data_IF_225808395207
#
_entry.id   IF_225808395207
#
_cell.length_a   1.000
_cell.length_b   1.000
_cell.length_c   1.000
_cell.angle_alpha   90.00
_cell.angle_beta   90.00
_cell.angle_gamma   90.00
#
_symmetry.space_group_name_H-M   'P 1'
#
loop_
_entity.id
_entity.type
_entity.pdbx_description
1 polymer ?
#
# COMPACT_ATOMS: atom_id res chain seq x y z
N UNK A 1 6.29 19.35 11.85
CA UNK A 1 4.99 19.63 11.24
C UNK A 1 4.58 17.77 12.65
N UNK A 2 2.92 18.16 12.98
CA UNK A 2 2.22 17.33 14.06
C UNK A 2 1.45 16.46 13.20
N UNK A 3 1.77 14.92 13.52
CA UNK A 3 1.00 14.05 13.00
C UNK A 3 0.21 13.69 13.94
N UNK A 4 -1.25 12.80 13.61
CA UNK A 4 -1.77 11.98 14.09
C UNK A 4 -1.83 10.82 13.52
N UNK A 5 -2.49 9.76 14.20
CA UNK A 5 -2.28 8.12 13.82
C UNK A 5 -4.03 8.12 13.99
N UNK A 6 -4.86 7.54 13.19
CA UNK A 6 -6.54 7.17 13.36
C UNK A 6 -6.24 5.71 13.21
N UNK A 7 -6.31 4.80 13.87
CA UNK A 7 -6.28 3.07 13.31
C UNK A 7 -4.71 2.79 13.90
N UNK A 8 -4.35 1.62 14.86
CA UNK A 8 -3.50 1.60 15.70
C UNK A 8 -3.13 -0.07 15.19
N UNK A 9 -3.50 -0.69 13.89
CA UNK A 9 -2.90 -1.74 13.66
C UNK A 9 -1.47 -1.76 12.72
N UNK A 10 -0.81 -3.00 11.87
CA UNK A 10 -0.03 -2.93 11.45
C UNK A 10 0.84 -1.66 10.82
N UNK A 11 -0.19 -0.85 9.98
CA UNK A 11 0.29 0.23 9.27
C UNK A 11 0.52 0.83 10.48
N UNK A 12 -0.61 1.47 11.57
CA UNK A 12 -0.44 2.28 12.04
C UNK A 12 0.53 2.48 13.18
N UNK A 13 1.58 0.82 13.23
CA UNK A 13 2.80 0.65 13.86
C UNK A 13 3.66 1.17 13.51
N UNK A 14 3.69 1.16 11.67
CA UNK A 14 4.84 1.60 10.92
C UNK A 14 4.34 2.68 11.21
N UNK A 15 3.52 3.46 10.96
CA UNK A 15 3.68 5.56 10.42
C UNK A 15 4.35 5.94 12.04
N UNK A 16 3.88 5.26 13.33
CA UNK A 16 4.95 5.42 14.44
C UNK A 16 6.10 5.22 14.28
N UNK A 17 6.84 4.44 13.90
CA UNK A 17 8.01 3.96 13.35
C UNK A 17 8.58 4.86 12.71
N UNK A 18 8.27 4.81 11.53
CA UNK A 18 8.58 6.25 10.49
C UNK A 18 8.43 7.26 11.02
N UNK A 19 7.32 7.76 11.96
CA UNK A 19 7.92 9.34 12.10
C UNK A 19 9.13 9.59 13.01
N UNK A 20 9.23 8.58 14.17
CA UNK A 20 10.12 8.27 14.77
C UNK A 20 11.74 8.61 14.04
N UNK A 21 11.92 8.29 12.68
CA UNK A 21 12.60 7.79 11.83
C UNK A 21 12.80 9.72 10.64
N UNK A 22 12.16 10.24 11.20
CA UNK A 22 11.69 11.33 10.69
C UNK A 22 11.72 12.84 11.87
N UNK A 23 13.08 13.62 11.89
CA UNK A 23 12.87 14.64 12.71
C UNK A 23 12.42 15.95 12.52
N UNK A 24 11.81 15.77 11.46
CA UNK A 24 10.90 17.17 10.82
C UNK A 24 9.19 16.83 11.33
N UNK A 25 9.38 15.85 11.89
CA UNK A 25 7.65 15.09 12.35
C UNK A 25 7.55 14.37 13.94
N UNK A 26 6.64 15.08 14.65
CA UNK A 26 6.16 14.67 15.99
C UNK A 26 4.73 14.25 15.74
N UNK A 27 4.80 13.28 16.53
CA UNK A 27 3.63 12.29 16.55
C UNK A 27 2.48 12.63 17.77
N UNK A 28 1.96 13.29 17.65
CA UNK A 28 1.17 13.93 18.86
C UNK A 28 0.15 12.69 19.55
N UNK A 29 -0.30 11.78 18.50
CA UNK A 29 -0.87 11.29 19.42
C UNK A 29 -1.67 9.69 18.92
N UNK A 30 -1.98 8.77 18.91
CA UNK A 30 -2.76 7.26 18.21
C UNK A 30 -3.91 7.45 19.14
N UNK A 31 -5.06 7.42 17.61
CA UNK A 31 -7.07 7.13 17.85
C UNK A 31 -6.98 6.00 17.28
N UNK A 32 -8.01 5.57 18.75
CA UNK A 32 -8.52 4.46 18.19
C UNK A 32 -9.63 4.12 18.23
N UNK A 33 -10.56 3.01 18.10
CA UNK A 33 -12.16 2.38 18.09
C UNK A 33 -11.89 1.61 20.18
N UNK A 34 -10.79 0.78 19.53
CA UNK A 34 -10.63 0.02 21.04
C UNK A 34 -10.61 0.98 22.52
N UNK A 35 -10.25 0.23 23.56
CA UNK A 35 -10.11 1.15 24.82
C UNK A 35 -8.77 1.47 24.36
N UNK A 36 -8.20 2.66 24.44
CA UNK A 36 -7.17 3.45 24.80
C UNK A 36 -6.20 2.70 25.58
N UNK A 37 -6.49 2.35 26.58
CA UNK A 37 -5.61 1.82 27.66
C UNK A 37 -5.09 0.40 27.45
N UNK A 38 -5.89 -0.21 26.55
CA UNK A 38 -5.48 -1.38 25.97
C UNK A 38 -4.29 -1.54 24.84
N UNK A 39 -4.12 -0.72 24.23
CA UNK A 39 -2.95 -0.10 23.13
C UNK A 39 -1.92 0.35 23.32
N UNK A 40 -1.09 -0.52 23.36
CA UNK A 40 0.94 -0.07 23.36
C UNK A 40 1.35 -0.11 22.29
N UNK A 41 1.87 1.59 22.43
CA UNK A 41 2.24 2.39 21.69
C UNK A 41 4.08 1.85 21.57
N UNK A 42 4.85 1.83 20.38
CA UNK A 42 6.16 1.33 20.52
C UNK A 42 6.72 2.76 21.09
N UNK A 43 6.37 3.95 20.96
CA UNK A 43 7.32 5.55 21.26
C UNK A 43 6.68 5.69 22.68
N UNK A 44 5.94 4.86 23.09
CA UNK A 44 5.24 5.51 24.85
C UNK A 44 4.43 6.82 24.39
N UNK A 45 4.31 6.98 23.09
CA UNK A 45 3.14 8.03 22.70
C UNK A 45 1.55 7.80 23.01
N UNK A 46 1.26 8.98 23.55
CA UNK A 46 -0.56 8.74 24.08
C UNK A 46 -1.58 8.26 22.89
N UNK A 47 -2.18 7.79 23.35
CA UNK A 47 -3.54 7.06 22.98
C UNK A 47 -5.30 7.71 23.70
N UNK A 48 -5.52 7.96 23.01
CA UNK A 48 -6.75 8.48 22.86
C UNK A 48 -8.25 7.64 22.32
N UNK A 49 -9.56 7.74 22.66
CA UNK A 49 -10.27 7.24 21.32
C UNK A 49 -10.67 8.33 20.51
N UNK A 50 -11.23 7.67 19.56
CA UNK A 50 -11.41 8.13 18.03
C UNK A 50 -12.10 8.90 18.58
N UNK A 51 -13.45 8.92 18.66
CA UNK A 51 -14.76 10.14 18.94
C UNK A 51 -13.68 11.50 19.66
N UNK A 52 -12.64 11.69 20.44
CA UNK A 52 -12.16 13.15 20.85
C UNK A 52 -11.07 13.22 19.68
N UNK A 53 -10.77 13.10 18.74
CA UNK A 53 -10.29 13.51 17.70
C UNK A 53 -10.35 15.24 17.48
N UNK A 54 -11.17 15.41 17.43
CA UNK A 54 -11.61 16.97 16.93
C UNK A 54 -11.36 18.01 18.00
N UNK A 55 -11.61 17.37 19.47
CA UNK A 55 -11.17 18.15 20.54
C UNK A 55 -9.63 18.36 20.18
N UNK A 56 -8.44 17.86 19.43
CA UNK A 56 -7.58 18.23 19.23
C UNK A 56 -7.04 18.71 17.65
N UNK A 57 -7.98 19.38 17.27
CA UNK A 57 -7.58 19.71 15.82
C UNK A 57 -6.71 20.82 15.11
N UNK A 58 -6.75 21.45 16.67
CA UNK A 58 -5.58 22.78 16.74
C UNK A 58 -4.12 22.54 16.35
N UNK A 59 -3.95 21.01 16.80
CA UNK A 59 -3.06 20.67 17.68
C UNK A 59 -2.48 19.49 16.16
N UNK A 60 -2.95 18.97 15.32
CA UNK A 60 -2.58 18.36 14.33
C UNK A 60 -2.87 18.76 12.92
N UNK A 61 -1.42 19.00 12.68
CA UNK A 61 -1.09 19.19 11.24
C UNK A 61 -1.38 18.52 10.15
N UNK A 62 -1.33 16.76 9.89
CA UNK A 62 -1.74 15.72 8.96
C UNK A 62 -2.38 14.55 9.95
N UNK A 63 -3.24 14.09 9.74
CA UNK A 63 -4.55 13.03 10.19
C UNK A 63 -3.71 11.73 9.13
N UNK A 64 -3.29 10.72 9.22
CA UNK A 64 -2.94 9.37 8.77
C UNK A 64 -3.67 8.74 9.15
N UNK A 65 -4.93 8.37 8.31
CA UNK A 65 -5.71 7.18 8.24
C UNK A 65 -5.68 5.72 8.03
N UNK A 66 -5.34 4.85 8.83
CA UNK A 66 -4.83 3.19 8.80
C UNK A 66 -6.48 2.81 8.98
N UNK A 67 -7.07 2.68 8.80
CA UNK A 67 -8.68 1.61 8.52
C UNK A 67 -8.53 0.95 7.60
N UNK A 68 -9.27 0.00 7.45
CA UNK A 68 -9.30 -0.63 6.37
C UNK A 68 -9.93 -0.78 4.89
N UNK A 69 -9.45 -0.45 3.85
CA UNK A 69 -9.54 -0.13 2.42
C UNK A 69 -10.85 -0.14 2.24
N UNK A 70 -11.64 -1.55 2.32
CA UNK A 70 -12.87 -1.91 1.64
C UNK A 70 -14.16 -0.80 2.92
N UNK A 71 -13.31 -0.47 3.99
CA UNK A 71 -14.82 -0.94 5.27
C UNK A 71 -14.28 0.69 5.66
N UNK A 72 -13.41 0.75 6.27
CA UNK A 72 -13.25 2.32 6.90
C UNK A 72 -13.07 3.52 6.20
N UNK A 73 -11.88 3.61 4.90
CA UNK A 73 -11.59 4.35 4.72
C UNK A 73 -12.74 5.30 3.74
N UNK A 74 -13.35 4.77 3.02
CA UNK A 74 -14.81 4.94 2.52
C UNK A 74 -15.45 6.46 2.99
N UNK A 75 -15.66 5.66 4.38
CA UNK A 75 -16.47 6.51 5.44
C UNK A 75 -15.31 7.85 6.35
N UNK A 76 -14.48 6.94 6.70
CA UNK A 76 -13.50 7.93 7.45
C UNK A 76 -12.91 8.97 6.87
N UNK A 77 -12.33 9.08 5.39
CA UNK A 77 -11.37 10.01 4.46
C UNK A 77 -12.04 11.07 4.23
N UNK A 78 -13.43 10.70 3.74
CA UNK A 78 -14.03 12.23 3.58
C UNK A 78 -14.72 12.62 4.45
N UNK A 79 -14.79 12.11 5.95
CA UNK A 79 -15.33 12.99 7.30
C UNK A 79 -14.35 13.65 7.66
N UNK A 80 -13.21 13.10 8.06
CA UNK A 80 -11.80 13.54 8.90
C UNK A 80 -10.91 14.64 7.69
N UNK A 81 -11.04 14.84 6.21
CA UNK A 81 -10.61 15.44 5.28
C UNK A 81 -11.54 17.45 5.28
N UNK A 82 -12.72 17.30 6.18
CA UNK A 82 -13.27 18.36 6.53
C UNK A 82 -12.44 19.18 7.21
N UNK A 83 -11.91 18.60 8.62
CA UNK A 83 -11.12 19.23 9.54
C UNK A 83 -9.57 19.05 9.73
N UNK A 84 -9.12 18.18 9.00
CA UNK A 84 -7.46 18.30 8.76
C UNK A 84 -6.66 17.91 7.71
N UNK A 85 -5.85 18.00 7.25
CA UNK A 85 -5.28 17.56 6.33
C UNK A 85 -5.00 15.57 6.03
N UNK A 86 -5.58 15.65 5.38
CA UNK A 86 -5.71 13.56 5.67
C UNK A 86 -4.73 12.55 4.48
N UNK A 87 -3.92 12.00 4.85
CA UNK A 87 -3.93 10.55 4.28
C UNK A 87 -3.91 9.04 4.25
N UNK A 88 -4.50 8.68 3.09
CA UNK A 88 -4.93 7.28 3.51
C UNK A 88 -4.12 6.02 2.22
N UNK A 89 -3.90 4.95 2.42
CA UNK A 89 -3.93 3.68 1.58
C UNK A 89 -4.62 3.18 0.66
N UNK A 90 -6.13 3.84 0.38
CA UNK A 90 -7.01 3.28 0.06
C UNK A 90 -6.40 2.37 -1.45
N UNK A 91 -6.64 1.09 -1.72
CA UNK A 91 -6.22 0.52 -2.86
C UNK A 91 -7.09 -0.63 -3.37
N UNK A 92 -8.80 0.11 -3.22
CA UNK A 92 -9.59 -0.62 -3.83
C UNK A 92 -9.78 -0.23 -5.56
N UNK A 93 -8.86 -0.91 -6.03
CA UNK A 93 -8.43 0.20 -7.71
C UNK A 93 -10.08 0.47 -8.36
N UNK A 94 -11.05 -0.10 -8.59
CA UNK A 94 -12.44 0.04 -8.97
C UNK A 94 -12.93 1.17 -8.44
N UNK A 95 -12.74 1.26 -7.44
CA UNK A 95 -13.75 2.28 -6.77
C UNK A 95 -12.97 3.71 -6.56
N UNK A 96 -10.97 3.65 -7.05
CA UNK A 96 -10.57 4.98 -6.77
C UNK A 96 -10.98 6.67 -7.21
N UNK A 97 -11.84 6.20 -8.57
CA UNK A 97 -12.73 7.43 -8.84
C UNK A 97 -13.52 7.84 -8.19
N UNK A 98 -14.56 6.59 -7.42
CA UNK A 98 -15.51 7.41 -6.37
C UNK A 98 -14.93 8.06 -5.40
N UNK A 99 -14.02 7.02 -4.32
CA UNK A 99 -13.53 7.49 -3.26
C UNK A 99 -12.97 9.02 -3.47
N UNK A 100 -12.12 9.52 -4.91
CA UNK A 100 -11.30 10.56 -5.00
C UNK A 100 -12.48 11.67 -5.07
N UNK A 101 -13.86 11.39 -5.96
CA UNK A 101 -14.56 12.36 -5.94
C UNK A 101 -15.74 13.10 -4.52
N UNK A 102 -15.41 11.94 -3.52
CA UNK A 102 -15.86 11.81 -2.22
C UNK A 102 -15.30 12.70 -1.42
N UNK A 103 -13.79 12.54 -1.45
CA UNK A 103 -12.84 13.08 -0.80
C UNK A 103 -12.52 14.14 -1.02
N UNK A 104 -12.61 14.67 -2.55
CA UNK A 104 -12.22 16.18 -3.21
C UNK A 104 -13.31 16.67 -2.59
N UNK A 105 -14.48 16.89 -2.78
CA UNK A 105 -15.42 17.58 -2.43
C UNK A 105 -15.22 17.84 -0.33
N UNK A 106 -14.87 17.19 0.44
CA UNK A 106 -14.73 17.26 1.09
C UNK A 106 -13.75 18.19 1.76
N UNK A 107 -12.67 17.43 1.24
CA UNK A 107 -11.34 18.62 1.43
C UNK A 107 -11.57 19.62 0.97
N UNK A 108 -12.25 19.92 0.14
CA UNK A 108 -12.15 21.52 -0.32
C UNK A 108 -13.19 22.38 0.35
N UNK A 109 -14.27 21.56 1.09
CA UNK A 109 -15.16 22.25 1.54
C UNK A 109 -14.37 22.52 3.55
N UNK A 110 -13.53 22.16 3.49
CA UNK A 110 -12.41 22.27 4.80
C UNK A 110 -10.78 23.11 4.58
N UNK A 111 -10.99 23.35 3.38
CA UNK A 111 -9.69 24.48 2.88
C UNK A 111 -8.32 22.97 3.31
N UNK A 112 -8.57 21.59 3.00
CA UNK A 112 -7.92 20.91 3.29
C UNK A 112 -7.01 20.22 2.17
N UNK A 113 -6.18 19.71 2.20
CA UNK A 113 -5.32 18.80 1.60
C UNK A 113 -5.68 17.50 1.80
N UNK A 114 -6.32 16.36 0.88
CA UNK A 114 -6.82 15.14 1.25
C UNK A 114 -5.54 14.42 -0.05
N UNK A 115 -4.41 13.09 0.88
CA UNK A 115 -3.97 12.57 -0.30
C UNK A 115 -4.17 11.11 -0.36
N UNK A 116 -4.93 10.55 -1.07
CA UNK A 116 -5.52 9.47 -1.36
C UNK A 116 -4.88 8.03 -2.00
N UNK A 117 -5.00 6.65 -1.83
CA UNK A 117 -4.27 5.99 -2.43
C UNK A 117 -2.86 5.57 -2.62
N UNK A 118 -2.13 5.98 -1.52
CA UNK A 118 -0.44 6.61 -0.85
C UNK A 118 -0.01 5.05 -0.39
N UNK A 119 1.19 4.66 -1.03
CA UNK A 119 1.46 3.57 -0.60
C UNK A 119 2.87 3.21 -2.12
N UNK A 120 2.88 1.68 -2.32
CA UNK A 120 3.83 1.43 -2.93
C UNK A 120 2.93 1.09 -4.56
N UNK A 121 2.14 0.26 -3.98
CA UNK A 121 1.01 -0.28 -5.63
C UNK A 121 -0.58 -0.08 -4.45
N UNK A 122 -1.53 0.89 -4.92
CA UNK A 122 -1.36 1.97 -5.14
C UNK A 122 -0.18 3.11 -4.95
N UNK A 123 0.50 4.21 -5.60
CA UNK A 123 1.99 5.17 -5.47
C UNK A 123 2.78 5.06 -6.34
N UNK A 124 3.41 4.55 -5.60
CA UNK A 124 5.25 4.60 -5.98
C UNK A 124 5.22 3.38 -7.58
N UNK A 125 4.71 2.57 -7.59
CA UNK A 125 4.40 1.52 -8.99
C UNK A 125 3.32 2.59 -9.82
N UNK A 126 2.41 3.19 -9.09
CA UNK A 126 2.03 3.86 -10.28
C UNK A 126 2.28 5.22 -10.60
N UNK A 127 3.48 5.75 -10.17
CA UNK A 127 4.68 6.53 -10.56
C UNK A 127 5.39 6.27 -11.61
N UNK A 128 5.88 5.31 -11.24
CA UNK A 128 6.58 4.47 -12.18
C UNK A 128 6.31 4.06 -14.00
N UNK A 129 4.71 3.65 -13.79
CA UNK A 129 3.96 3.31 -14.72
C UNK A 129 3.92 4.78 -15.54
N UNK A 130 3.56 5.89 -14.64
CA UNK A 130 3.30 7.21 -15.09
C UNK A 130 4.77 7.67 -15.92
N UNK A 131 5.73 7.58 -15.61
CA UNK A 131 6.97 7.65 -15.77
C UNK A 131 7.34 6.83 -17.09
N UNK A 132 7.38 5.68 -16.95
CA UNK A 132 7.72 4.99 -17.95
C UNK A 132 6.62 5.12 -19.52
N UNK A 133 5.45 5.62 -19.13
CA UNK A 133 4.60 5.19 -19.95
C UNK A 133 4.37 6.71 -20.66
N UNK A 134 5.19 8.15 -20.18
CA UNK A 134 5.35 9.53 -20.79
C UNK A 134 6.97 9.62 -21.66
N UNK A 135 7.71 8.41 -20.81
CA UNK A 135 8.77 8.37 -22.00
C UNK A 135 9.18 7.48 -22.99
N UNK A 136 8.07 6.70 -23.01
CA UNK A 136 7.99 5.75 -23.82
C UNK A 136 6.78 5.49 -24.20
N UNK A 137 5.98 6.61 -25.27
CA UNK A 137 4.37 6.88 -25.75
C UNK A 137 3.63 5.31 -26.26
N UNK A 138 4.26 4.68 -26.69
CA UNK A 138 4.41 3.39 -27.90
C UNK A 138 5.44 2.26 -26.91
N UNK A 139 4.96 1.32 -26.22
CA UNK A 139 5.11 0.28 -25.39
C UNK A 139 4.09 -0.74 -24.54
N UNK A 140 4.54 -1.51 -24.04
CA UNK A 140 3.97 -2.07 -23.43
C UNK A 140 4.50 -2.28 -21.37
N UNK A 141 3.22 -2.29 -21.34
CA UNK A 141 3.13 -2.34 -19.38
C UNK A 141 3.08 -3.47 -18.95
N UNK A 142 4.25 -3.82 -18.11
CA UNK A 142 3.82 -5.16 -17.11
C UNK A 142 3.56 -4.75 -15.27
N UNK A 143 2.98 -5.51 -15.08
CA UNK A 143 3.34 -5.66 -13.22
C UNK A 143 3.23 -6.81 -12.84
N UNK A 144 4.46 -7.40 -11.92
CA UNK A 144 4.62 -8.42 -11.32
C UNK A 144 4.77 -8.33 -9.91
N UNK A 145 3.48 -9.14 -9.42
CA UNK A 145 3.66 -8.78 -7.54
C UNK A 145 4.29 -10.10 -6.85
N UNK A 146 5.22 -9.46 -5.86
CA UNK A 146 5.70 -10.77 -5.32
C UNK A 146 6.76 -10.96 -5.49
N UNK A 147 7.95 -12.19 -4.80
CA UNK A 147 7.46 -12.98 -3.88
C UNK A 147 6.61 -12.12 -2.46
N UNK A 148 5.62 -12.25 -2.46
CA UNK A 148 5.25 -11.22 -1.55
C UNK A 148 3.21 -12.16 -0.66
N UNK A 149 3.49 -11.73 0.96
CA UNK A 149 2.29 -12.25 1.42
C UNK A 149 0.99 -11.51 0.99
N UNK A 150 0.23 -11.61 0.68
CA UNK A 150 -1.52 -11.10 0.34
C UNK A 150 -2.10 -11.53 1.64
N UNK A 151 -2.23 -10.14 2.14
CA UNK A 151 -2.96 -10.25 3.83
C UNK A 151 -4.58 -10.35 3.58
N UNK A 152 -5.31 -9.89 2.06
CA UNK A 152 -6.58 -10.38 2.01
C UNK A 152 -6.41 -11.68 1.55
N UNK A 153 -5.51 -12.16 0.89
CA UNK A 153 -6.18 -13.56 0.16
C UNK A 153 -6.07 -14.61 1.66
N UNK A 154 -5.08 -13.78 2.33
CA UNK A 154 -4.82 -15.01 3.85
C UNK A 154 -5.93 -14.96 4.38
N UNK A 155 -6.30 -13.33 4.73
CA UNK A 155 -7.99 -13.65 4.96
C UNK A 155 -8.55 -14.26 4.66
N UNK A 156 -9.05 -14.49 3.26
CA UNK A 156 -9.70 -15.74 2.98
C UNK A 156 -9.92 -16.39 2.50
N UNK A 157 -8.75 -17.43 2.97
CA UNK A 157 -8.72 -18.78 3.31
C UNK A 157 -9.17 -18.85 5.15
N UNK A 158 -8.55 -18.24 6.11
CA UNK A 158 -8.97 -18.33 7.44
C UNK A 158 -10.19 -17.92 7.51
N UNK A 159 -11.26 -17.87 6.73
CA UNK A 159 -12.93 -17.80 6.58
C UNK A 159 -13.02 -19.19 6.23
N UNK A 160 -12.76 -20.28 5.61
CA UNK A 160 -12.76 -21.44 5.22
C UNK A 160 -13.14 -22.40 6.12
N UNK A 161 -13.60 -23.07 6.64
CA UNK A 161 -14.39 -23.83 7.63
C UNK A 161 -13.50 -24.36 8.13
N UNK A 162 -12.79 -25.00 8.95
CA UNK A 162 -11.62 -26.30 9.14
C UNK A 162 -10.36 -25.74 8.98
N UNK A 163 -10.05 -23.93 9.03
CA UNK A 163 -8.90 -23.64 8.74
C UNK A 163 -8.92 -22.94 10.09
N UNK A 164 -7.69 -23.00 10.73
CA UNK A 164 -7.67 -22.40 12.07
C UNK A 164 -6.33 -20.89 11.78
N UNK A 165 -5.17 -21.25 10.68
CA UNK A 165 -4.76 -20.42 10.44
C UNK A 165 -4.06 -20.14 8.76
N UNK A 166 -3.56 -18.91 8.53
CA UNK A 166 -3.33 -19.33 6.80
C UNK A 166 -2.32 -17.80 6.30
N UNK A 167 -1.50 -18.31 5.58
CA UNK A 167 -0.46 -17.65 4.78
C UNK A 167 -0.41 -17.47 3.36
N UNK A 168 -0.72 -16.87 2.59
CA UNK A 168 -0.48 -16.78 1.35
C UNK A 168 0.18 -15.63 0.54
N UNK A 169 1.12 -16.50 -0.38
CA UNK A 169 1.85 -15.90 -1.10
C UNK A 169 1.84 -15.19 -2.80
N UNK A 170 1.91 -14.51 -3.23
CA UNK A 170 1.91 -14.35 -4.67
C UNK A 170 3.24 -14.48 -5.08
N UNK A 171 3.67 -15.43 -5.81
CA UNK A 171 4.74 -15.68 -6.93
C UNK A 171 4.57 -15.14 -8.32
N UNK A 172 5.31 -13.98 -8.65
CA UNK A 172 5.77 -13.92 -10.01
C UNK A 172 6.33 -15.31 -10.69
N UNK A 173 5.85 -15.35 -11.72
CA UNK A 173 6.69 -16.44 -12.86
C UNK A 173 7.50 -16.19 -13.55
N UNK A 174 8.95 -16.99 -13.20
CA UNK A 174 9.83 -16.39 -13.33
C UNK A 174 10.55 -16.27 -15.17
N UNK A 175 10.22 -17.62 -15.97
CA UNK A 175 10.08 -17.06 -17.04
C UNK A 175 9.04 -16.36 -17.91
N UNK A 176 8.95 -15.62 -16.97
CA UNK A 176 7.75 -14.50 -17.90
C UNK A 176 8.35 -13.01 -17.36
N UNK A 177 8.98 -13.31 -16.41
CA UNK A 177 9.36 -11.54 -15.87
C UNK A 177 11.08 -12.14 -16.68
N UNK A 178 11.67 -13.42 -17.15
CA UNK A 178 12.78 -13.26 -18.10
C UNK A 178 12.65 -12.53 -19.66
N UNK A 179 11.70 -13.38 -19.89
CA UNK A 179 10.80 -12.96 -21.31
C UNK A 179 10.64 -11.62 -21.73
N UNK A 180 10.42 -10.52 -20.31
CA UNK A 180 9.52 -8.97 -20.00
C UNK A 180 11.10 -8.45 -20.25
N UNK A 181 11.65 -8.63 -19.36
CA UNK A 181 13.56 -8.24 -18.96
C UNK A 181 14.46 -8.14 -20.18
N UNK A 182 14.12 -9.37 -21.14
CA UNK A 182 14.75 -9.65 -22.42
C UNK A 182 14.31 -8.67 -23.35
N UNK A 183 13.03 -7.72 -23.37
CA UNK A 183 12.68 -7.15 -24.28
C UNK A 183 11.80 -8.06 -25.19
N UNK A 184 11.07 -8.86 -24.77
CA UNK A 184 9.99 -9.36 -25.45
C UNK A 184 8.59 -9.26 -25.04
N UNK A 185 8.03 -8.83 -25.47
CA UNK A 185 6.22 -8.11 -25.43
C UNK A 185 5.20 -9.49 -25.58
N UNK A 186 5.68 -10.14 -24.53
CA UNK A 186 4.73 -11.71 -24.93
C UNK A 186 3.18 -11.04 -24.14
N UNK A 187 2.03 -11.67 -24.58
CA UNK A 187 0.39 -11.43 -24.19
C UNK A 187 0.47 -12.25 -23.38
N UNK A 188 0.33 -11.99 -21.92
CA UNK A 188 0.67 -12.89 -20.46
C UNK A 188 -0.79 -12.76 -20.09
N UNK A 189 -1.66 -14.21 -20.13
CA UNK A 189 -2.66 -13.98 -19.01
C UNK A 189 -2.27 -14.02 -17.31
N UNK A 190 -2.95 -13.83 -15.86
CA UNK A 190 -3.15 -13.83 -15.01
C UNK A 190 -2.53 -14.87 -14.75
N UNK A 191 -2.49 -15.84 -14.92
CA UNK A 191 -1.82 -17.35 -14.47
C UNK A 191 -0.58 -17.56 -15.32
N UNK A 192 -0.33 -17.20 -16.35
CA UNK A 192 1.37 -16.94 -16.87
C UNK A 192 1.84 -15.89 -16.44
N UNK A 193 1.35 -14.88 -15.45
CA UNK A 193 2.30 -14.11 -14.70
C UNK A 193 2.69 -14.08 -12.74
N UNK A 194 1.36 -14.95 -12.40
CA UNK A 194 1.65 -15.23 -11.16
C UNK A 194 1.73 -16.78 -10.75
N UNK A 195 1.98 -17.53 -9.55
CA UNK A 195 1.03 -18.24 -9.33
C UNK A 195 0.80 -17.91 -7.59
N UNK A 196 -0.05 -19.10 -7.23
CA UNK A 196 -0.39 -19.00 -5.73
C UNK A 196 0.86 -19.85 -4.80
N UNK A 197 1.07 -19.64 -3.71
CA UNK A 197 1.32 -20.86 -2.63
C UNK A 197 0.55 -20.59 -1.33
N UNK A 198 0.29 -21.46 -1.07
CA UNK A 198 -0.92 -21.11 0.34
C UNK A 198 -0.41 -22.27 1.55
N UNK A 199 -0.02 -21.84 2.33
CA UNK A 199 0.14 -22.07 3.81
C UNK A 199 -0.96 -22.18 4.92
N UNK A 200 -1.27 -23.54 5.33
CA UNK A 200 -2.45 -23.43 5.82
C UNK A 200 -2.76 -24.66 7.04
N UNK A 201 -3.05 -24.20 8.40
CA UNK A 201 -3.41 -24.63 9.34
C UNK A 201 -4.63 -25.13 9.44
N UNK A 202 -4.63 -26.61 9.51
CA UNK A 202 -5.75 -27.04 9.43
C UNK A 202 -6.95 -27.34 10.61
N UNK A 203 -7.43 -27.23 11.43
CA UNK A 203 -8.43 -27.53 12.81
C UNK A 203 -8.52 -29.60 12.92
N UNK A 204 -7.98 -29.99 14.17
CA UNK A 204 -8.11 -31.42 14.12
C UNK A 204 -8.93 -31.41 13.51
N UNK A 205 -8.55 -33.39 13.25
CA UNK A 205 -10.06 -33.72 12.10
C UNK A 205 -10.61 -32.94 11.08
N UNK A 206 -10.11 -31.91 10.64
CA UNK A 206 -11.18 -30.75 9.04
C UNK A 206 -10.30 -32.05 8.20
N UNK A 207 -11.31 -31.65 7.14
CA UNK A 207 -11.04 -32.43 5.88
C UNK A 207 -9.99 -31.24 4.88
N UNK A 208 -9.14 -32.18 4.45
CA UNK A 208 -8.32 -31.46 3.93
C UNK A 208 -8.16 -31.14 2.58
N UNK A 209 -8.59 -32.10 1.81
CA UNK A 209 -8.48 -32.00 0.61
C UNK A 209 -9.82 -31.29 -0.03
N UNK A 210 -11.01 -31.53 0.99
CA UNK A 210 -12.23 -30.20 0.74
C UNK A 210 -11.41 -28.57 0.84
N UNK A 211 -10.67 -28.73 1.93
CA UNK A 211 -10.06 -27.24 2.10
C UNK A 211 -9.48 -26.74 0.85
N UNK A 212 -8.38 -27.52 0.47
CA UNK A 212 -7.40 -27.91 -1.08
C UNK A 212 -8.18 -27.42 -2.36
N UNK A 213 -9.16 -28.03 -1.92
CA UNK A 213 -10.23 -27.74 -3.54
C UNK A 213 -10.96 -26.60 -3.24
N UNK A 214 -11.50 -25.76 -2.09
CA UNK A 214 -12.19 -25.09 -1.85
C UNK A 214 -11.37 -23.49 -2.46
N UNK A 215 -10.13 -23.71 -1.89
CA UNK A 215 -9.06 -22.63 -2.03
C UNK A 215 -8.71 -22.32 -3.44
N UNK A 216 -8.70 -23.30 -4.15
CA UNK A 216 -7.94 -23.38 -5.42
C UNK A 216 -9.40 -23.17 -6.28
N UNK A 217 -10.44 -23.39 -6.44
CA UNK A 217 -11.56 -22.77 -6.85
C UNK A 217 -12.28 -21.59 -6.13
N UNK A 218 -11.89 -21.04 -5.45
CA UNK A 218 -12.67 -19.44 -4.92
C UNK A 218 -12.24 -18.73 -5.58
N UNK A 219 -13.64 -17.96 -6.52
CA UNK A 219 -14.07 -17.07 -7.37
C UNK A 219 -12.74 -15.78 -7.06
N UNK A 220 -12.50 -14.97 -7.53
CA UNK A 220 -12.01 -13.48 -7.74
C UNK A 220 -10.26 -13.76 -6.75
N UNK A 221 -10.08 -15.06 -6.70
CA UNK A 221 -9.17 -15.09 -5.21
C UNK A 221 -7.87 -15.96 -5.93
N UNK A 222 -8.41 -17.35 -6.11
CA UNK A 222 -7.59 -18.32 -6.86
C UNK A 222 -7.73 -19.34 -7.84
N UNK A 223 -8.91 -19.02 -8.51
CA UNK A 223 -10.02 -19.93 -9.62
C UNK A 223 -8.46 -19.91 -10.84
N UNK A 224 -8.29 -18.12 -10.70
CA UNK A 224 -7.61 -17.88 -11.91
C UNK A 224 -5.50 -18.26 -11.97
N UNK A 225 -5.36 -18.83 -11.30
CA UNK A 225 -4.06 -18.98 -11.26
C UNK A 225 -3.63 -20.43 -11.05
N UNK A 226 -2.22 -20.91 -10.92
CA UNK A 226 -1.65 -22.31 -10.08
C UNK A 226 -1.58 -22.05 -9.49
N UNK A 227 -2.57 -22.43 -8.13
CA UNK A 227 -2.32 -22.42 -6.82
C UNK A 227 -2.10 -23.69 -5.85
N UNK A 228 -0.68 -23.92 -5.11
CA UNK A 228 0.03 -24.76 -4.50
C UNK A 228 -0.91 -24.87 -3.39
N UNK A 229 -1.39 -25.73 -2.37
CA UNK A 229 -1.70 -25.94 -0.81
C UNK A 229 -0.85 -26.55 -0.20
N UNK A 230 -0.14 -26.02 1.34
CA UNK A 230 0.61 -27.08 2.04
C UNK A 230 -0.16 -26.91 3.25
N UNK A 231 -0.35 -28.18 3.69
CA UNK A 231 -1.09 -27.97 4.98
C UNK A 231 0.31 -28.13 6.06
N UNK A 232 0.54 -27.63 6.80
CA UNK A 232 1.58 -27.30 8.06
C UNK A 232 1.43 -27.05 9.56
N UNK A 233 2.14 -27.33 10.32
CA UNK A 233 1.47 -26.87 11.90
C UNK A 233 1.72 -25.31 11.84
N UNK A 234 1.00 -25.05 13.32
CA UNK A 234 0.71 -24.05 13.85
C UNK A 234 2.37 -23.31 14.08
N UNK A 235 3.15 -23.96 14.73
CA UNK A 235 4.58 -23.57 14.95
C UNK A 235 5.55 -23.22 14.17
N UNK A 236 5.56 -24.55 12.65
CA UNK A 236 5.94 -23.90 11.61
C UNK A 236 5.20 -22.63 11.00
N UNK A 237 4.15 -22.39 10.92
CA UNK A 237 3.44 -21.03 10.30
C UNK A 237 4.22 -20.39 11.05
N UNK A 238 4.33 -19.87 12.24
CA UNK A 238 4.86 -18.99 13.19
C UNK A 238 6.31 -18.80 12.87
N UNK A 239 7.27 -19.86 12.89
CA UNK A 239 8.56 -19.87 12.69
C UNK A 239 8.80 -19.19 11.27
N UNK A 240 8.06 -19.58 10.43
CA UNK A 240 8.55 -19.63 8.85
C UNK A 240 7.82 -18.71 7.82
N UNK A 241 6.71 -18.25 8.27
CA UNK A 241 6.16 -17.58 7.87
C UNK A 241 5.56 -16.21 8.59
N UNK A 242 5.93 -15.92 9.77
CA UNK A 242 5.68 -14.76 10.39
C UNK A 242 5.69 -13.70 9.93
N UNK A 243 6.19 -13.14 9.12
CA UNK A 243 6.38 -11.80 8.32
C UNK A 243 5.35 -11.53 7.50
N UNK A 244 5.79 -10.39 7.14
CA UNK A 244 4.80 -9.72 5.63
C UNK A 244 5.37 -9.15 4.60
N UNK A 245 6.49 -9.35 3.86
CA UNK A 245 7.16 -9.51 3.30
C UNK A 245 6.54 -9.03 1.57
N UNK A 246 6.70 -8.62 0.68
CA UNK A 246 6.24 -8.32 -0.18
C UNK A 246 7.00 -7.46 -1.66
N UNK A 247 6.36 -7.18 -2.33
CA UNK A 247 7.42 -6.30 -3.54
C UNK A 247 6.66 -6.29 -5.00
N UNK A 248 7.68 -6.47 -6.37
CA UNK A 248 7.19 -6.86 -6.98
C UNK A 248 8.23 -5.87 -7.96
N UNK A 249 7.86 -5.99 -9.50
CA UNK A 249 8.51 -4.92 -10.63
C UNK A 249 7.30 -4.42 -11.50
N UNK A 250 7.83 -3.50 -11.42
CA UNK A 250 6.96 -2.49 -12.90
C UNK A 250 8.20 -2.69 -14.47
N UNK A 251 7.31 -2.98 -15.08
CA UNK A 251 8.23 -3.05 -16.41
C UNK A 251 7.99 -2.17 -17.85
N UNK A 252 8.12 -1.52 -18.04
CA UNK A 252 8.05 -0.88 -19.55
C UNK A 252 8.75 -1.17 -20.36
N UNK A 253 8.21 -1.59 -21.88
CA UNK A 253 8.97 -2.32 -22.70
C UNK A 253 8.77 -1.07 -23.93
N UNK A 254 9.37 -0.11 -24.78
CA UNK A 254 9.05 0.17 -25.51
C UNK A 254 10.16 0.47 -27.04
N UNK A 255 9.94 1.53 -28.11
CA UNK A 255 10.97 1.88 -29.04
C UNK A 255 10.75 3.51 -29.28
N UNK A 256 12.57 3.35 -29.95
CA UNK A 256 12.28 4.71 -30.13
C UNK A 256 13.04 5.08 -31.56
N UNK A 257 13.54 6.04 -31.84
CA UNK A 257 13.97 6.15 -33.43
C UNK A 257 12.70 6.15 -34.17
N UNK A 258 13.16 6.99 -35.18
CA UNK A 258 12.02 7.46 -35.87
C UNK A 258 11.68 6.06 -37.11
N UNK A 259 12.32 5.09 -37.30
CA UNK A 259 11.65 3.63 -37.47
C UNK A 259 11.38 2.90 -36.53
N UNK A 260 11.28 3.27 -35.05
CA UNK A 260 10.88 2.29 -33.91
C UNK A 260 12.49 1.21 -34.36
N UNK A 261 13.51 2.11 -34.52
CA UNK A 261 14.64 1.05 -34.13
C UNK A 261 15.54 0.72 -33.47
N UNK A 262 15.02 1.29 -32.00
CA UNK A 262 15.66 1.08 -31.11
C UNK A 262 15.17 0.96 -30.06
N UNK A 263 15.52 -0.72 -29.48
CA UNK A 263 14.36 -1.62 -28.36
C UNK A 263 15.45 -0.66 -26.93
N UNK A 264 13.97 -0.63 -25.89
CA UNK A 264 14.25 -0.01 -24.46
C UNK A 264 13.59 -1.25 -23.57
N UNK A 265 13.89 -1.36 -22.50
CA UNK A 265 13.40 -1.59 -21.35
C UNK A 265 13.51 -0.55 -19.77
N UNK A 266 12.63 -0.75 -19.53
CA UNK A 266 12.17 0.07 -18.19
C UNK A 266 11.96 -0.92 -17.26
N UNK A 267 12.91 -0.96 -16.03
CA UNK A 267 12.54 -1.78 -15.06
C UNK A 267 12.58 -0.58 -13.24
N UNK A 268 11.47 -1.11 -12.94
CA UNK A 268 11.55 -0.40 -11.38
C UNK A 268 11.12 -1.63 -10.75
N UNK A 269 12.34 -1.72 -9.23
CA UNK A 269 11.64 -3.23 -8.65
C UNK A 269 11.70 -2.85 -7.25
N UNK A 270 10.93 -3.52 -6.34
CA UNK A 270 10.73 -2.96 -4.72
C UNK A 270 10.75 -4.61 -4.00
N UNK A 271 11.84 -4.60 -2.71
CA UNK A 271 11.59 -6.12 -2.57
C UNK A 271 11.78 -5.41 -0.94
N UNK A 272 10.76 -5.38 -0.14
CA UNK A 272 9.86 -5.02 0.71
C UNK A 272 10.19 -6.43 2.11
N UNK A 273 10.64 -5.97 3.09
CA UNK A 273 10.50 -6.88 3.79
C UNK A 273 9.31 -6.96 4.77
N UNK A 274 9.06 -5.75 5.28
CA UNK A 274 7.45 -5.56 5.93
C UNK A 274 7.14 -4.76 4.89
N UNK A 275 6.07 -4.99 4.45
CA UNK A 275 4.40 -4.40 3.83
C UNK A 275 4.12 -2.87 4.31
N UNK A 276 3.78 -3.35 6.02
CA UNK A 276 2.89 -2.37 6.13
C UNK A 276 3.98 -0.90 6.26
N UNK A 277 5.13 -1.34 7.00
CA UNK A 277 6.25 -0.19 7.82
C UNK A 277 6.68 0.70 6.26
N UNK A 278 7.14 -0.21 4.92
CA UNK A 278 7.27 0.62 3.89
C UNK A 278 6.21 1.31 3.48
N UNK A 279 5.08 0.64 3.21
CA UNK A 279 3.80 1.62 3.23
C UNK A 279 3.75 2.99 3.78
N UNK A 280 3.97 2.84 5.28
CA UNK A 280 3.86 3.77 6.01
C UNK A 280 5.09 4.54 6.05
N UNK A 281 6.39 4.52 5.52
CA UNK A 281 7.27 4.94 5.04
C UNK A 281 6.89 6.40 3.82
N UNK A 282 6.27 5.27 2.48
CA UNK A 282 6.04 5.97 2.08
C UNK A 282 4.65 7.07 2.24
N UNK A 283 3.93 6.74 3.01
CA UNK A 283 2.49 7.42 4.01
C UNK A 283 3.50 8.84 4.83
N UNK A 284 4.13 8.85 5.47
CA UNK A 284 5.01 9.79 6.41
C UNK A 284 5.49 10.68 5.33
N UNK A 285 6.16 10.28 3.99
CA UNK A 285 7.13 10.99 2.82
C UNK A 285 5.82 11.89 2.49
N UNK A 286 4.56 11.31 1.72
CA UNK A 286 3.25 12.19 1.53
C UNK A 286 2.82 12.94 2.40
N UNK A 287 2.58 12.63 3.79
CA UNK A 287 1.75 13.77 4.80
C UNK A 287 3.23 15.02 4.71
N UNK A 288 4.13 15.06 4.25
CA UNK A 288 5.40 15.81 4.40
C UNK A 288 4.43 16.85 3.34
N UNK A 289 4.27 16.34 1.72
CA UNK A 289 3.63 16.89 0.81
C UNK A 289 2.26 17.08 1.46
N UNK A 290 1.41 16.77 1.64
CA UNK A 290 0.19 17.30 2.04
C UNK A 290 0.26 18.67 2.90
N UNK A 291 1.17 18.58 4.14
CA UNK A 291 1.50 19.80 4.72
C UNK A 291 1.84 21.03 4.34
N UNK A 292 3.04 20.90 3.22
CA UNK A 292 3.49 21.95 2.89
C UNK A 292 2.51 22.59 1.33
N UNK A 293 2.25 20.96 0.94
CA UNK A 293 0.71 21.92 -0.21
C UNK A 293 0.05 22.90 0.49
N UNK A 294 -0.88 22.53 1.57
CA UNK A 294 -1.80 22.92 2.26
C UNK A 294 -1.75 24.46 2.70
N UNK A 295 -0.09 24.59 3.00
CA UNK A 295 0.89 26.11 3.42
C UNK A 295 0.71 26.74 2.60
N UNK A 296 0.93 26.22 1.73
CA UNK A 296 0.78 27.48 0.30
C UNK A 296 -0.50 27.29 -0.46
N UNK A 297 -1.25 27.30 0.62
CA UNK A 297 -2.94 27.78 -0.22
C UNK A 297 -3.56 26.83 -0.78
N UNK A 298 -3.20 25.70 -1.34
CA UNK A 298 -4.07 24.52 -1.89
C UNK A 298 -4.77 23.56 -1.39
N UNK A 299 -5.69 23.20 -1.51
CA UNK A 299 -6.65 22.15 -0.79
C UNK A 299 -7.43 21.36 -2.10
N UNK A 300 -8.51 20.71 -1.88
CA UNK A 300 -8.96 19.51 -2.52
C UNK A 300 -8.09 18.12 -1.96
N UNK A 301 -8.49 17.01 -3.12
CA UNK A 301 -7.69 15.58 -3.04
C UNK A 301 -6.91 15.65 -4.34
N UNK A 302 -5.99 14.71 -3.94
CA UNK A 302 -4.71 14.64 -4.08
C UNK A 302 -4.32 13.36 -4.77
N UNK A 303 -3.51 12.53 -5.40
CA UNK A 303 -2.80 11.28 -5.51
C UNK A 303 -1.64 11.49 -5.75
N UNK A 304 -0.60 10.84 -5.75
CA UNK A 304 0.85 10.71 -6.09
C UNK A 304 1.30 11.36 -7.26
N UNK A 305 0.21 11.13 -8.02
CA UNK A 305 0.36 12.29 -9.74
C UNK A 305 0.39 13.90 -9.53
N UNK A 306 0.15 14.17 -8.20
CA UNK A 306 -0.49 15.48 -7.99
C UNK A 306 0.92 16.33 -7.06
N UNK A 307 1.83 15.15 -6.97
CA UNK A 307 2.90 15.88 -6.01
C UNK A 307 4.28 16.25 -6.73
N UNK A 308 4.73 16.91 -6.88
CA UNK A 308 5.95 17.56 -7.33
C UNK A 308 6.88 16.53 -6.58
N UNK A 309 8.14 16.00 -6.87
CA UNK A 309 8.95 15.54 -5.87
C UNK A 309 9.74 15.86 -4.84
N UNK A 310 9.99 17.10 -4.64
CA UNK A 310 10.81 17.87 -3.87
C UNK A 310 9.98 18.26 -2.44
N UNK A 311 8.27 18.19 -2.46
CA UNK A 311 7.80 18.10 -1.37
C UNK A 311 7.97 17.21 -0.74
N UNK A 312 8.50 15.93 -0.97
CA UNK A 312 8.48 14.47 -0.46
C UNK A 312 10.20 14.51 0.23
N UNK A 313 10.49 15.04 0.10
CA UNK A 313 12.06 15.13 1.06
C UNK A 313 12.29 16.59 2.06
N UNK A 314 12.92 15.99 3.11
CA UNK A 314 13.50 16.53 4.20
C UNK A 314 14.12 17.25 3.89
N UNK A 315 15.10 17.11 2.89
CA UNK A 315 16.21 18.39 2.38
C UNK A 315 15.69 19.83 1.62
N UNK A 316 16.50 20.16 2.03
CA UNK A 316 16.19 21.61 1.26
C UNK A 316 16.21 21.96 -0.17
N UNK A 317 15.92 22.52 -0.91
CA UNK A 317 15.97 22.49 -2.87
C UNK A 317 17.71 22.53 -2.79
N UNK A 318 18.46 23.02 -2.15
CA UNK A 318 20.12 22.96 -2.29
C UNK A 318 20.52 21.96 -2.08
N UNK A 319 20.43 21.30 -1.02
CA UNK A 319 21.04 20.00 -0.93
C UNK A 319 20.35 19.19 -1.75
N UNK A 320 19.15 18.97 -2.11
CA UNK A 320 18.92 18.00 -2.98
C UNK A 320 18.93 18.33 -4.39
N UNK A 321 19.75 19.51 -4.81
CA UNK A 321 20.26 19.92 -6.25
C UNK A 321 21.48 19.21 -5.77
N UNK A 322 22.37 19.47 -4.94
CA UNK A 322 23.67 18.99 -4.77
C UNK A 322 24.09 17.72 -4.13
N UNK A 323 22.77 16.53 -4.00
CA UNK A 323 23.05 15.40 -3.64
C UNK A 323 22.13 14.32 -4.31
N UNK A 324 21.50 14.84 -5.24
CA UNK A 324 20.43 14.03 -6.27
C UNK A 324 20.50 14.30 -7.65
N UNK A 325 21.21 15.22 -8.01
CA UNK A 325 20.78 15.56 -9.41
C UNK A 325 22.55 15.37 -9.39
#
# INVERSE_FOLDING_TARGET
MKIAILGYGNLGKGIEAACAQNPDMELVGVFTRRDPSTVKTLTNVKTYHADTILDMKDNIDVLVICGGSATDLPKQTPEYAKYFNVIDSFDTHAKIPEHFANVDEAAKAGGHIAMISVGWDPGMFSLNRLYANAILPEGKDYTFWGKGVSQGHSDAIRRIEGVQDAKQYTIPVEAALHAVRNGENPDLTTRQKHTRECFVVAKEGADKARIEKEIKEMPNYFADYDTTVHFISQEELNRDHAGIPHGGFVFRTGKTGLNKEHDHVIEYRLKLDSNPEFTASVLVAYARAAYRMNREGMSGCKTVFDVAPAYLSPLSAEEMRAHLL
#
